data_IF_465927715510
#
_entry.id   IF_465927715510
#
_cell.length_a   1.000
_cell.length_b   1.000
_cell.length_c   1.000
_cell.angle_alpha   90.00
_cell.angle_beta   90.00
_cell.angle_gamma   90.00
#
_symmetry.space_group_name_H-M   'P 1'
#
loop_
_entity.id
_entity.type
_entity.pdbx_description
1 polymer ?
#
# COMPACT_ATOMS: atom_id res chain seq x y z
N UNK A 1 5.30 -17.07 -1.20
CA UNK A 1 5.10 -18.05 -1.89
C UNK A 1 3.94 -17.30 -3.59
N UNK A 2 2.50 -17.18 -2.38
CA UNK A 2 1.23 -16.20 -3.41
C UNK A 2 1.67 -15.11 -3.65
N UNK A 3 2.14 -13.98 -2.81
CA UNK A 3 2.61 -12.93 -3.47
C UNK A 3 3.53 -12.87 -4.39
N UNK A 4 4.47 -13.33 -4.79
CA UNK A 4 5.58 -13.40 -5.78
C UNK A 4 4.99 -13.41 -6.77
N UNK A 5 4.01 -14.80 -7.32
CA UNK A 5 3.47 -16.03 -7.91
C UNK A 5 2.24 -14.63 -8.98
N UNK A 6 1.75 -13.82 -7.49
CA UNK A 6 0.46 -12.50 -8.18
C UNK A 6 1.36 -11.59 -8.86
N UNK A 7 2.62 -11.50 -8.36
CA UNK A 7 3.16 -10.54 -9.31
C UNK A 7 3.44 -10.75 -10.63
N UNK A 8 4.32 -11.71 -10.57
CA UNK A 8 4.50 -12.17 -11.48
C UNK A 8 3.79 -12.54 -12.57
N UNK A 9 2.40 -13.51 -12.66
CA UNK A 9 1.85 -13.94 -13.30
C UNK A 9 0.41 -12.57 -14.08
N UNK A 10 0.57 -11.78 -13.27
CA UNK A 10 -0.23 -10.77 -13.47
C UNK A 10 0.25 -9.29 -13.35
N UNK A 11 1.81 -9.33 -14.21
CA UNK A 11 2.04 -7.97 -14.19
C UNK A 11 1.56 -7.36 -15.78
N UNK A 12 1.17 -8.41 -16.35
CA UNK A 12 0.39 -7.05 -17.41
C UNK A 12 -1.08 -7.40 -17.36
N UNK A 13 -1.60 -7.35 -16.15
CA UNK A 13 -3.09 -7.52 -15.72
C UNK A 13 -3.26 -6.49 -14.76
N UNK A 14 -4.02 -5.55 -14.69
CA UNK A 14 -4.59 -4.58 -13.45
C UNK A 14 -5.46 -5.64 -11.97
N UNK A 15 -4.24 -5.47 -11.32
CA UNK A 15 -4.56 -6.22 -9.91
C UNK A 15 -5.40 -5.29 -8.81
N UNK A 16 -6.41 -5.35 -8.75
CA UNK A 16 -7.32 -4.58 -7.60
C UNK A 16 -7.42 -5.77 -6.24
N UNK A 17 -6.78 -5.05 -5.26
CA UNK A 17 -6.90 -5.50 -4.00
C UNK A 17 -7.42 -5.08 -2.96
N UNK A 18 -8.29 -5.46 -2.25
CA UNK A 18 -8.98 -5.03 -1.04
C UNK A 18 -8.02 -5.74 0.63
N UNK A 19 -7.70 -4.96 1.24
CA UNK A 19 -6.63 -5.78 2.39
C UNK A 19 -6.75 -5.02 3.82
N UNK A 20 -6.48 -5.38 4.28
CA UNK A 20 -6.31 -5.25 6.11
C UNK A 20 -5.38 -5.36 6.58
N UNK A 21 -4.25 -5.78 5.55
CA UNK A 21 -3.19 -6.30 6.11
C UNK A 21 -2.00 -5.11 5.40
N UNK A 22 -1.61 -3.85 6.02
CA UNK A 22 -0.66 -2.78 5.29
C UNK A 22 0.20 -3.79 4.78
N UNK A 23 1.40 -4.54 5.23
CA UNK A 23 2.15 -5.09 4.18
C UNK A 23 2.23 -6.22 3.42
N UNK A 24 0.95 -6.26 3.08
CA UNK A 24 1.08 -6.99 2.12
C UNK A 24 0.26 -6.12 0.59
N UNK A 25 0.29 -4.79 0.65
CA UNK A 25 -0.22 -3.62 -0.08
C UNK A 25 0.54 -2.50 -0.29
N UNK A 26 1.71 -2.45 0.62
CA UNK A 26 2.97 -1.67 0.56
C UNK A 26 3.75 -1.44 -0.48
N UNK A 27 4.13 -2.26 -1.42
CA UNK A 27 4.22 -2.52 -2.31
C UNK A 27 3.60 -2.61 -3.68
N UNK A 28 2.31 -2.57 -3.62
CA UNK A 28 1.59 -1.98 -4.81
C UNK A 28 2.00 -0.72 -5.34
N UNK A 29 1.56 -0.35 -7.09
CA UNK A 29 1.75 1.34 -7.03
C UNK A 29 0.68 2.28 -6.62
N UNK A 30 -0.26 1.90 -6.25
CA UNK A 30 -0.80 2.84 -5.88
C UNK A 30 -1.89 2.20 -4.69
N UNK A 31 -2.02 3.34 -3.32
CA UNK A 31 -3.16 2.70 -2.26
C UNK A 31 -4.18 3.74 -2.51
N UNK A 32 -5.29 3.27 -2.59
CA UNK A 32 -6.94 4.27 -2.34
C UNK A 32 -7.05 3.57 -0.91
N UNK A 33 -7.26 4.86 -0.27
CA UNK A 33 -7.91 4.84 1.33
C UNK A 33 -9.31 5.31 1.21
N UNK A 34 -10.19 4.18 1.42
CA UNK A 34 -11.17 4.73 1.91
C UNK A 34 -12.01 4.91 3.47
N UNK A 35 -12.69 6.10 3.81
CA UNK A 35 -13.10 6.53 4.63
C UNK A 35 -14.89 7.12 4.36
N UNK A 36 -15.48 6.63 5.58
CA UNK A 36 -17.23 6.66 5.34
C UNK A 36 -17.89 6.83 3.84
N UNK A 37 -17.51 6.06 3.25
CA UNK A 37 -17.81 5.59 1.86
C UNK A 37 -17.22 6.85 0.55
N UNK A 38 -16.08 7.84 1.09
CA UNK A 38 -15.21 8.52 -0.06
C UNK A 38 -14.20 7.77 0.10
N UNK A 39 -13.57 8.68 -1.07
CA UNK A 39 -12.23 8.61 -1.38
C UNK A 39 -11.42 9.92 -0.37
N UNK A 40 -10.99 9.32 0.63
CA UNK A 40 -10.00 9.91 1.19
C UNK A 40 -8.34 10.06 0.90
N UNK A 41 -7.96 9.19 0.26
CA UNK A 41 -6.89 9.45 -0.12
C UNK A 41 -6.52 8.09 -1.21
N UNK A 42 -5.37 8.72 -1.92
CA UNK A 42 -5.18 8.07 -3.21
C UNK A 42 -3.63 8.51 -4.23
N UNK A 43 -2.12 8.12 -3.95
CA UNK A 43 -1.74 7.86 -4.23
C UNK A 43 -0.90 6.74 -4.42
N UNK A 44 0.50 7.22 -4.67
CA UNK A 44 2.12 5.83 -4.03
C UNK A 44 1.63 5.70 -2.48
N UNK A 45 2.11 4.58 -2.35
CA UNK A 45 2.61 4.27 -0.55
C UNK A 45 3.49 5.86 -0.23
N UNK A 46 4.27 5.88 -0.85
CA UNK A 46 5.21 6.81 -0.08
C UNK A 46 5.03 8.55 -0.32
N UNK A 47 4.06 8.82 -0.94
CA UNK A 47 3.63 9.93 -0.84
C UNK A 47 2.62 9.75 -0.06
N UNK A 48 1.55 8.92 0.05
CA UNK A 48 0.77 8.97 1.47
C UNK A 48 1.20 8.62 2.62
N UNK A 49 2.75 8.55 3.18
CA UNK A 49 3.06 7.85 4.17
C UNK A 49 3.82 9.20 4.45
N UNK A 50 3.78 10.42 3.45
CA UNK A 50 5.04 11.51 3.47
C UNK A 50 3.70 12.97 4.24
N UNK A 51 2.25 12.23 4.05
CA UNK A 51 1.10 13.32 4.56
C UNK A 51 1.39 13.13 6.15
N UNK A 52 1.71 14.49 6.64
CA UNK A 52 1.97 14.12 8.22
C UNK A 52 0.21 13.85 9.67
N UNK A 53 -0.52 14.51 8.78
CA UNK A 53 -1.96 13.79 8.91
C UNK A 53 -2.43 12.68 8.27
N UNK A 54 -2.10 12.44 7.13
CA UNK A 54 -2.27 11.28 6.75
C UNK A 54 -3.02 10.36 7.59
N UNK A 55 -4.39 9.58 6.85
CA UNK A 55 -5.17 7.95 7.37
C UNK A 55 -4.59 7.00 6.92
N UNK A 56 -3.37 6.65 5.81
CA UNK A 56 -2.59 6.26 5.76
C UNK A 56 -1.21 5.76 6.46
N UNK A 57 -0.71 7.23 6.50
CA UNK A 57 0.42 7.10 7.61
C UNK A 57 -0.08 6.27 9.28
N UNK A 58 -1.01 7.22 9.19
CA UNK A 58 -1.43 6.70 10.86
C UNK A 58 -1.87 4.78 10.88
N UNK A 59 -2.33 3.95 10.02
CA UNK A 59 -2.28 2.84 9.28
C UNK A 59 -1.22 2.12 10.05
N UNK A 60 0.15 2.89 9.05
CA UNK A 60 1.34 2.01 8.62
C UNK A 60 1.88 2.62 10.09
N UNK A 61 1.48 3.62 11.16
CA UNK A 61 2.48 3.14 12.25
C UNK A 61 1.46 2.61 13.30
N UNK A 62 0.24 2.51 13.20
CA UNK A 62 -0.60 1.17 13.90
C UNK A 62 0.09 0.11 13.55
N UNK A 63 0.72 0.22 12.56
CA UNK A 63 0.99 -1.58 11.86
C UNK A 63 2.70 -1.64 12.21
N UNK A 64 3.12 -0.62 13.08
CA UNK A 64 4.59 -0.66 12.62
C UNK A 64 5.32 -1.02 11.72
N UNK A 65 4.70 -0.06 10.28
CA UNK A 65 5.73 0.17 8.85
C UNK A 65 5.90 1.41 8.95
N UNK A 66 7.46 1.38 8.25
CA UNK A 66 8.23 2.63 8.23
C UNK A 66 8.59 2.84 7.22
N UNK A 67 8.71 3.95 6.75
CA UNK A 67 9.19 4.71 5.57
C UNK A 67 10.15 3.52 4.71
N UNK A 68 10.96 3.50 5.16
CA UNK A 68 12.02 2.27 4.67
C UNK A 68 11.64 0.90 4.73
N UNK A 69 10.37 0.48 5.06
CA UNK A 69 9.64 -0.94 4.85
C UNK A 69 8.85 -0.90 3.12
N UNK A 70 8.32 0.47 2.87
CA UNK A 70 7.82 1.10 2.16
C UNK A 70 8.69 0.80 0.66
N UNK A 71 9.96 2.08 1.10
CA UNK A 71 10.92 1.97 0.13
C UNK A 71 11.59 0.13 -0.72
N UNK A 72 11.99 -0.45 0.63
CA UNK A 72 12.45 -1.59 0.17
C UNK A 72 11.28 -2.85 -0.01
N UNK A 73 9.93 -2.25 0.15
CA UNK A 73 9.14 -3.37 -0.67
C UNK A 73 9.15 -3.38 -2.04
N UNK A 74 9.71 -2.13 -3.34
CA UNK A 74 9.46 -2.16 -4.20
C UNK A 74 11.06 -2.96 -4.94
N UNK A 75 11.75 -3.09 -4.03
CA UNK A 75 13.31 -3.70 -4.73
C UNK A 75 13.34 -5.26 -4.58
N UNK A 76 12.47 -6.21 -4.37
CA UNK A 76 12.13 -7.65 -4.16
C UNK A 76 11.68 -8.18 -5.86
#
# INVERSE_FOLDING_TARGET
KIQHTIQTEFKDRTLLCIAHRLRTIISYDRILVLDDGLVAEFDTPSNLFKIESGLFRGMCERSNISLKDIETSGQE
#
